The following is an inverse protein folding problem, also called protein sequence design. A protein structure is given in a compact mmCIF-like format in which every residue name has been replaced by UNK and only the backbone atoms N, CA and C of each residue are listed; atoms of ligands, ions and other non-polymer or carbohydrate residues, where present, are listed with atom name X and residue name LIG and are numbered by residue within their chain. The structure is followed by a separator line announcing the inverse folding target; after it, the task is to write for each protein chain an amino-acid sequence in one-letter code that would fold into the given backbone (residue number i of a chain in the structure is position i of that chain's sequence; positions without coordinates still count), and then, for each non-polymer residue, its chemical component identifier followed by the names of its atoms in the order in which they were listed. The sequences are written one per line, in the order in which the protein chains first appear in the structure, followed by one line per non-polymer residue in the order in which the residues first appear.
data_IF_741974991619
#
_entry.id   IF_741974991619
#
_cell.length_a   1.000
_cell.length_b   1.000
_cell.length_c   1.000
_cell.angle_alpha   90.00
_cell.angle_beta   90.00
_cell.angle_gamma   90.00
#
_symmetry.space_group_name_H-M   'P 1'
#
loop_
_entity.id
_entity.type
_entity.pdbx_description
1 polymer ?
#
# COMPACT_ATOMS: atom_id res chain seq x y z
N UNK A 1 5.66 -1.32 -17.86
CA UNK A 1 6.36 -2.47 -16.87
C UNK A 1 5.45 -2.88 -16.11
N UNK A 2 5.18 -4.03 -15.75
CA UNK A 2 4.15 -4.79 -14.53
C UNK A 2 3.70 -3.55 -13.70
N UNK A 3 2.33 -3.48 -13.06
CA UNK A 3 1.79 -2.78 -12.38
C UNK A 3 1.81 -4.03 -11.01
N UNK A 4 3.05 -3.43 -10.12
CA UNK A 4 3.58 -3.87 -9.19
C UNK A 4 2.66 -3.00 -7.90
N UNK A 5 1.45 -3.65 -7.43
CA UNK A 5 0.07 -2.64 -6.36
C UNK A 5 0.60 -3.34 -5.10
N UNK A 6 1.40 -2.78 -4.54
CA UNK A 6 1.56 -3.17 -2.81
C UNK A 6 0.02 -2.72 -2.13
N UNK A 7 -0.88 -3.93 -1.93
CA UNK A 7 -1.82 -3.77 -0.86
C UNK A 7 -1.58 -4.11 0.48
N UNK A 8 -2.32 -3.08 1.34
CA UNK A 8 -2.16 -3.28 2.81
C UNK A 8 -3.68 -3.24 3.25
N UNK A 9 -3.79 -3.90 4.55
CA UNK A 9 -4.94 -3.55 5.22
C UNK A 9 -4.48 -3.43 6.46
N UNK A 10 -5.38 -2.23 6.62
CA UNK A 10 -5.45 -1.31 7.90
C UNK A 10 -6.73 -1.57 8.95
N UNK A 11 -6.04 -1.74 10.38
CA UNK A 11 -7.78 -0.43 11.23
C UNK A 11 -7.98 0.87 11.25
N UNK A 12 -6.85 1.58 11.05
CA UNK A 12 -6.88 2.77 11.19
C UNK A 12 -7.71 3.89 10.02
N UNK A 13 -8.24 4.54 10.42
CA UNK A 13 -9.07 5.71 9.46
C UNK A 13 -8.79 5.73 8.18
N UNK A 14 -9.26 5.39 7.03
CA UNK A 14 -8.70 5.95 5.79
C UNK A 14 -8.97 7.18 5.44
N UNK A 15 -9.57 8.29 5.64
CA UNK A 15 -10.21 9.49 5.60
C UNK A 15 -8.29 10.17 6.30
N UNK A 16 -8.43 9.84 7.59
CA UNK A 16 -6.86 9.91 7.81
C UNK A 16 -5.83 9.86 7.38
N UNK A 17 -5.36 8.47 6.80
CA UNK A 17 -4.31 8.46 6.02
C UNK A 17 -4.38 9.00 4.78
N UNK A 18 -5.59 9.17 4.01
CA UNK A 18 -5.62 10.42 2.91
C UNK A 18 -5.47 11.45 3.35
N UNK A 19 -5.67 12.05 4.26
CA UNK A 19 -5.22 13.50 4.62
C UNK A 19 -3.78 13.44 5.04
N UNK A 20 -3.02 12.91 5.20
CA UNK A 20 -1.44 12.54 5.54
C UNK A 20 -0.44 12.61 4.24
N UNK A 21 -1.57 11.87 3.29
CA UNK A 21 -1.21 10.96 2.07
C UNK A 21 -0.07 10.05 2.30
N UNK A 22 -0.25 9.20 3.46
CA UNK A 22 0.49 8.42 3.98
C UNK A 22 -0.06 6.62 4.44
N UNK A 23 0.43 5.64 4.38
CA UNK A 23 -0.02 4.43 5.23
C UNK A 23 0.48 4.67 6.51
N UNK A 24 0.28 3.37 7.24
CA UNK A 24 1.12 3.00 8.23
C UNK A 24 2.70 2.48 7.74
N UNK A 25 3.11 2.04 8.43
CA UNK A 25 4.65 1.26 8.22
C UNK A 25 4.50 0.26 8.04
N UNK A 26 4.87 -0.45 7.44
CA UNK A 26 4.68 -1.95 6.88
C UNK A 26 6.30 -2.67 6.12
N UNK A 27 6.00 -3.80 6.62
CA UNK A 27 7.42 -4.71 6.54
C UNK A 27 7.57 -4.98 5.09
N UNK A 28 8.09 -4.45 3.94
CA UNK A 28 8.58 -4.53 2.74
C UNK A 28 9.78 -4.58 2.63
N UNK A 29 10.14 -5.54 1.60
CA UNK A 29 11.41 -6.48 1.34
C UNK A 29 12.35 -5.44 0.06
N UNK A 30 13.21 -5.05 0.49
CA UNK A 30 13.66 -3.53 -0.34
C UNK A 30 14.25 -3.96 -2.06
N UNK A 31 14.41 -5.44 -2.26
CA UNK A 31 14.17 -5.57 -3.42
C UNK A 31 12.42 -5.55 -3.88
N UNK A 32 11.50 -5.50 -2.88
CA UNK A 32 10.47 -5.04 -3.86
C UNK A 32 9.91 -3.77 -4.64
N UNK A 33 10.49 -3.10 -3.42
CA UNK A 33 10.11 -1.31 -3.27
C UNK A 33 10.59 -0.68 -4.74
N UNK A 34 11.90 -1.39 -5.34
CA UNK A 34 12.00 -0.79 -6.77
C UNK A 34 10.68 -1.03 -7.81
N UNK A 35 10.02 -2.08 -7.13
CA UNK A 35 8.92 -2.25 -8.62
C UNK A 35 7.64 -1.51 -8.56
N UNK A 36 7.22 -1.68 -6.79
CA UNK A 36 5.83 -1.23 -6.40
C UNK A 36 5.95 0.18 -7.78
N UNK A 37 4.78 0.01 -7.88
CA UNK A 37 4.13 1.07 -8.46
C UNK A 37 2.84 2.41 -8.17
N UNK A 38 1.92 1.58 -7.61
CA UNK A 38 1.02 1.72 -6.86
C UNK A 38 0.56 1.08 -5.57
N UNK A 39 -0.58 1.79 -4.52
CA UNK A 39 -0.50 1.55 -3.66
C UNK A 39 -2.55 1.19 -3.35
N UNK A 40 -2.44 0.08 -2.85
CA UNK A 40 -3.94 -0.41 -2.10
C UNK A 40 -4.33 -0.13 -0.84
N UNK A 41 -5.24 0.86 -0.12
CA UNK A 41 -5.11 0.73 1.59
C UNK A 41 -6.81 0.45 1.69
N UNK A 42 -6.83 -0.82 2.06
CA UNK A 42 -7.73 -1.71 2.00
C UNK A 42 -8.37 -1.54 4.05
N UNK A 43 -9.61 -0.84 4.08
CA UNK A 43 -10.32 -1.27 5.66
C UNK A 43 -10.20 -2.32 6.16
N UNK A 44 -10.36 -2.47 7.49
CA UNK A 44 -10.08 -3.87 8.17
C UNK A 44 -11.53 -4.85 7.46
N UNK A 45 -12.48 -4.55 6.82
CA UNK A 45 -14.00 -4.76 6.31
C UNK A 45 -13.73 -5.66 5.08
N UNK A 46 -12.75 -4.71 4.46
CA UNK A 46 -12.48 -5.26 2.87
C UNK A 46 -13.49 -4.15 2.01
N UNK A 47 -14.63 -3.25 2.45
CA UNK A 47 -15.50 -2.62 1.55
C UNK A 47 -15.03 -1.04 1.14
N UNK A 48 -14.04 -0.80 1.82
CA UNK A 48 -13.34 0.63 0.74
C UNK A 48 -11.68 0.44 1.10
N UNK A 49 -11.38 1.05 0.23
CA UNK A 49 -9.97 1.34 0.24
C UNK A 49 -9.39 2.52 -0.44
N UNK A 50 -8.44 3.05 -0.15
CA UNK A 50 -7.56 4.06 -0.73
C UNK A 50 -6.79 3.44 -1.65
N UNK A 51 -6.59 4.00 -3.10
CA UNK A 51 -6.27 3.80 -4.33
C UNK A 51 -5.22 5.03 -4.71
N UNK A 52 -4.14 4.88 -4.61
CA UNK A 52 -2.94 5.89 -5.14
C UNK A 52 -1.77 5.46 -5.91
N UNK A 53 -0.94 6.25 -6.74
CA UNK A 53 0.02 5.85 -6.98
C UNK A 53 1.46 6.03 -5.75
N UNK A 54 2.38 5.40 -5.99
CA UNK A 54 3.25 4.81 -4.94
C UNK A 54 4.49 5.66 -5.07
N UNK A 55 4.40 6.72 -3.73
CA UNK A 55 5.63 7.74 -4.15
C UNK A 55 6.80 7.07 -3.69
N UNK A 56 7.91 6.86 -4.41
CA UNK A 56 9.05 6.65 -4.44
C UNK A 56 9.53 7.59 -3.32
N UNK A 57 9.93 8.71 -3.87
CA UNK A 57 10.91 9.76 -3.58
C UNK A 57 10.36 10.06 -1.77
N UNK A 58 9.03 10.03 -1.78
CA UNK A 58 8.71 10.70 0.03
C UNK A 58 8.86 9.51 0.58
N UNK A 59 8.28 7.98 -0.01
CA UNK A 59 8.68 7.24 1.01
C UNK A 59 9.89 6.46 1.73
N UNK A 60 10.11 6.27 2.69
CA UNK A 60 11.40 5.69 3.61
C UNK A 60 11.39 4.81 4.35
N UNK A 61 12.36 3.94 4.87
CA UNK A 61 12.33 2.93 5.66
C UNK A 61 12.38 3.70 7.04
N UNK A 62 11.90 3.19 8.19
CA UNK A 62 11.85 3.83 9.65
C UNK A 62 13.53 3.27 10.15
N UNK A 63 14.12 4.17 10.86
CA UNK A 63 15.21 4.24 11.54
C UNK A 63 14.88 3.10 13.19
N UNK A 64 15.72 2.31 13.53
CA UNK A 64 16.60 1.70 13.07
C UNK A 64 16.28 1.19 11.81
N UNK A 65 17.50 0.65 10.38
CA UNK A 65 17.09 0.31 9.11
C UNK A 65 16.94 -1.29 9.06
N UNK A 66 17.39 -2.36 10.25
CA UNK A 66 16.96 -3.26 10.55
C UNK A 66 15.24 -3.85 10.98
N UNK A 67 14.69 -2.64 11.35
CA UNK A 67 12.92 -2.76 11.48
C UNK A 67 12.65 -3.52 9.52
N UNK A 68 13.48 -3.12 8.81
CA UNK A 68 12.44 -3.74 7.24
C UNK A 68 11.49 -2.74 6.99
N UNK A 69 10.99 -1.81 7.88
CA UNK A 69 9.56 -1.10 7.75
C UNK A 69 9.83 -0.06 7.01
N UNK A 70 9.23 0.31 5.70
CA UNK A 70 8.63 0.74 5.03
C UNK A 70 7.63 1.89 5.52
N UNK A 71 7.80 2.99 5.61
CA UNK A 71 6.62 4.07 5.88
C UNK A 71 6.37 4.60 4.24
N UNK A 72 5.18 4.08 3.46
CA UNK A 72 4.51 3.83 2.29
C UNK A 72 3.74 5.78 2.02
N UNK A 73 4.34 6.44 1.47
CA UNK A 73 3.28 7.38 0.77
C UNK A 73 2.99 7.13 -0.37
N UNK A 74 1.93 8.58 -0.85
CA UNK A 74 1.04 8.06 -2.20
C UNK A 74 0.59 9.14 -2.79
N UNK A 75 0.76 9.40 -4.05
CA UNK A 75 0.30 10.66 -4.93
C UNK A 75 -1.35 10.06 -5.17
N UNK A 76 -1.99 11.29 -5.38
CA UNK A 76 -3.21 11.28 -5.94
C UNK A 76 -4.21 10.20 -5.42
N UNK A 77 -4.11 10.14 -3.84
CA UNK A 77 -4.62 8.55 -3.07
C UNK A 77 -6.26 9.78 -3.24
N UNK A 78 -7.73 8.54 -3.46
CA UNK A 78 -8.61 8.55 -3.34
C UNK A 78 -9.41 7.20 -3.03
N UNK A 79 -10.21 7.66 -1.75
CA UNK A 79 -11.17 6.17 -0.91
C UNK A 79 -12.16 5.79 -2.35
N UNK A 80 -12.23 4.16 -2.47
CA UNK A 80 -13.56 3.81 -3.51
C UNK A 80 -13.69 2.40 -2.49
N UNK A 81 -15.16 2.16 -2.74
CA UNK A 81 -16.28 1.21 -2.47
C UNK A 81 -15.80 -0.23 -3.40
N UNK A 82 -15.13 -0.77 -2.14
CA UNK A 82 -15.29 -2.21 -2.98
C UNK A 82 -15.50 -3.14 -2.56
N UNK A 83 -15.10 -4.76 -2.66
CA UNK A 83 -15.64 -6.25 -2.14
C UNK A 83 -14.47 -6.23 -2.39
N UNK A 84 -13.59 -6.20 -1.34
CA UNK A 84 -12.08 -7.85 -1.51
C UNK A 84 -12.73 -9.02 -0.43
N UNK A 85 -12.65 -9.92 -0.82
CA UNK A 85 -12.65 -10.94 -0.05
C UNK A 85 -11.30 -11.53 0.92
N UNK A 86 -11.72 -10.58 1.98
CA UNK A 86 -10.66 -10.62 3.08
C UNK A 86 -9.87 -12.03 3.43
N UNK A 87 -9.74 -13.12 3.05
CA UNK A 87 -9.59 -14.43 3.37
C UNK A 87 -7.84 -14.76 3.99
N UNK A 88 -6.96 -14.54 4.08
CA UNK A 88 -5.76 -13.95 4.49
C UNK A 88 -5.37 -13.13 5.86
N UNK A 89 -5.24 -13.60 6.95
CA UNK A 89 -4.52 -12.99 7.89
C UNK A 89 -3.07 -11.91 7.78
N UNK A 90 -2.72 -12.20 6.89
CA UNK A 90 -1.72 -11.16 6.36
C UNK A 90 -2.49 -9.61 6.09
N UNK A 91 -1.53 -8.46 6.50
CA UNK A 91 -2.53 -7.58 6.58
C UNK A 91 -1.54 -6.49 5.68
N UNK A 92 -0.47 -7.62 4.23
CA UNK A 92 0.08 -6.72 3.36
C UNK A 92 0.38 -7.95 2.49
N UNK A 93 -0.40 -7.96 1.05
CA UNK A 93 0.02 -8.57 -0.13
C UNK A 93 0.82 -7.49 -1.44
N UNK A 94 0.89 -8.29 -2.69
CA UNK A 94 1.52 -7.71 -3.63
C UNK A 94 1.11 -8.40 -4.37
N UNK A 95 0.09 -7.58 -5.41
CA UNK A 95 -0.46 -7.04 -6.50
C UNK A 95 -0.26 -7.63 -7.87
N UNK A 96 0.07 -8.02 -8.87
CA UNK A 96 0.73 -8.08 -10.04
C UNK A 96 -0.81 -7.59 -11.30
N UNK A 97 -0.69 -6.36 -11.58
CA UNK A 97 -1.24 -6.03 -13.10
C UNK A 97 -0.58 -6.86 -13.87
N UNK A 98 -0.69 -7.80 -14.65
CA UNK A 98 0.11 -8.04 -16.30
C UNK A 98 0.56 -6.85 -16.81
N UNK A 99 1.89 -6.98 -17.64
CA UNK A 99 1.59 -6.24 -19.42
C UNK A 99 1.28 -7.13 -20.26
N UNK A 100 0.84 -6.56 -21.66
CA UNK A 100 0.09 -7.23 -22.39
C UNK A 100 0.61 -9.30 -23.05
N UNK A 101 -0.17 -10.27 -23.21
CA UNK A 101 -0.23 -11.31 -24.09
C UNK A 101 0.88 -10.75 -24.93
#
# INVERSE_FOLDING_TARGET
MPKLILQVRTKDNLLELLAKNQTGDWIVAKEKTHHITHIQVLNWEGTQMIEGIFDRNASYYLTPPNANRLLVKFLDGRIVNCKVKVGDPYALRYLEENPPT
#
